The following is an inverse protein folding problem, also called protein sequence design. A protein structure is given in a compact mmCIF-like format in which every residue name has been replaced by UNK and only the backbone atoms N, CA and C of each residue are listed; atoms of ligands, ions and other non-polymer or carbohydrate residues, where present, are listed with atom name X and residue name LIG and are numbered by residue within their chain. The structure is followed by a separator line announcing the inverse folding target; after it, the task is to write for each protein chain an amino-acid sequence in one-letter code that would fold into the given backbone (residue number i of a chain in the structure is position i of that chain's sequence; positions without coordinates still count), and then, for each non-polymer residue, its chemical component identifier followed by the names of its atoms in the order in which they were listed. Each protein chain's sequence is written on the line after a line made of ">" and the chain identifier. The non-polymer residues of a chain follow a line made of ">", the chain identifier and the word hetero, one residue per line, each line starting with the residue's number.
data_IF_944060905335
#
_entry.id   IF_944060905335
#
_cell.length_a   1.000
_cell.length_b   1.000
_cell.length_c   1.000
_cell.angle_alpha   90.00
_cell.angle_beta   90.00
_cell.angle_gamma   90.00
#
_symmetry.space_group_name_H-M   'P 1'
#
loop_
_entity.id
_entity.type
_entity.pdbx_description
1 polymer ?
#
# COMPACT_ATOMS: atom_id res chain seq x y z
N UNK A 1 37.44 -35.17 -2.72
CA UNK A 1 36.91 -33.85 -2.12
C UNK A 1 35.31 -33.84 -2.25
N UNK A 2 34.75 -34.13 -1.38
CA UNK A 2 33.09 -33.75 -1.28
C UNK A 2 32.70 -32.09 -1.01
N UNK A 3 32.20 -31.90 -2.10
CA UNK A 3 31.66 -30.28 -2.34
C UNK A 3 30.83 -30.24 -1.06
N UNK A 4 31.88 -29.49 0.42
CA UNK A 4 30.86 -28.82 1.14
C UNK A 4 30.00 -27.97 0.18
N UNK A 5 28.96 -27.82 0.42
CA UNK A 5 27.70 -26.94 0.29
C UNK A 5 27.69 -25.94 1.42
N UNK A 6 28.59 -24.70 1.20
CA UNK A 6 28.73 -23.92 1.86
C UNK A 6 27.03 -23.55 2.41
N UNK A 7 26.79 -23.55 3.67
CA UNK A 7 25.53 -23.10 3.56
C UNK A 7 25.11 -21.62 3.36
N UNK A 8 23.79 -21.47 3.08
CA UNK A 8 23.57 -19.97 2.72
C UNK A 8 24.12 -19.04 3.57
N UNK A 9 24.89 -17.74 3.47
CA UNK A 9 24.73 -17.03 4.50
C UNK A 9 23.78 -16.54 5.27
N UNK A 10 23.74 -16.39 6.32
CA UNK A 10 22.49 -15.66 7.40
C UNK A 10 21.53 -14.66 6.97
N UNK A 11 21.91 -13.56 6.02
CA UNK A 11 20.96 -12.96 5.40
C UNK A 11 20.27 -13.34 4.08
N UNK A 12 21.12 -14.42 3.31
CA UNK A 12 20.07 -15.24 1.97
C UNK A 12 18.31 -16.04 2.74
N UNK A 13 19.20 -16.56 3.79
CA UNK A 13 18.13 -17.40 4.53
C UNK A 13 16.77 -16.32 5.35
N UNK A 14 17.28 -15.59 5.78
CA UNK A 14 16.44 -14.21 6.31
C UNK A 14 15.59 -13.83 5.17
N UNK A 15 15.57 -13.44 3.71
CA UNK A 15 15.57 -13.07 2.66
C UNK A 15 14.64 -14.32 2.46
N UNK A 16 14.84 -15.18 2.35
CA UNK A 16 14.23 -16.22 1.29
C UNK A 16 12.92 -16.54 2.58
N UNK A 17 13.02 -16.53 3.85
CA UNK A 17 12.21 -16.64 4.90
C UNK A 17 11.34 -15.49 4.77
N UNK A 18 11.34 -14.50 4.40
CA UNK A 18 10.51 -13.02 4.46
C UNK A 18 9.46 -13.10 2.88
N UNK A 19 10.46 -13.76 2.01
CA UNK A 19 9.75 -14.12 0.68
C UNK A 19 8.82 -15.50 0.96
N UNK A 20 9.15 -16.43 1.82
CA UNK A 20 7.96 -17.16 1.89
C UNK A 20 6.75 -16.91 2.73
N UNK A 21 7.00 -16.00 3.15
CA UNK A 21 6.55 -15.36 4.24
C UNK A 21 4.63 -14.55 2.95
N UNK A 22 5.94 -13.96 1.89
CA UNK A 22 4.73 -13.21 1.36
C UNK A 22 4.07 -13.87 0.62
N UNK A 23 4.52 -15.15 0.07
CA UNK A 23 4.12 -15.81 -0.80
C UNK A 23 2.85 -16.24 -0.15
N UNK A 24 2.71 -16.85 1.25
CA UNK A 24 1.76 -17.11 2.13
C UNK A 24 0.53 -15.91 2.21
N UNK A 25 1.26 -15.27 2.73
CA UNK A 25 -0.08 -13.97 2.93
C UNK A 25 -0.58 -13.55 1.36
N UNK A 26 0.15 -13.63 -0.12
CA UNK A 26 -0.71 -13.35 -1.21
C UNK A 26 -1.83 -14.24 -1.25
N UNK A 27 -1.40 -15.44 -1.02
CA UNK A 27 -1.96 -17.01 -1.33
C UNK A 27 -3.35 -16.67 -0.78
N UNK A 28 -3.34 -16.34 0.80
CA UNK A 28 -3.70 -16.48 2.06
C UNK A 28 -5.07 -14.92 1.88
N UNK A 29 -4.44 -14.04 1.06
CA UNK A 29 -5.24 -12.78 0.70
C UNK A 29 -6.17 -12.83 -0.28
N UNK A 30 -5.50 -13.74 -1.38
CA UNK A 30 -6.31 -13.94 -2.47
C UNK A 30 -7.80 -14.85 -2.20
N UNK A 31 -7.38 -15.75 -1.47
CA UNK A 31 -8.52 -16.50 -1.20
C UNK A 31 -9.59 -15.47 0.04
N UNK A 32 -9.06 -14.76 0.64
CA UNK A 32 -10.27 -13.93 1.30
C UNK A 32 -10.47 -12.68 0.40
N UNK A 33 -10.37 -12.49 -0.57
CA UNK A 33 -10.58 -11.38 -1.50
C UNK A 33 -11.52 -12.04 -2.31
N UNK A 34 -11.77 -13.75 -2.76
CA UNK A 34 -12.70 -14.25 -3.49
C UNK A 34 -13.74 -14.62 -2.82
N UNK A 35 -13.51 -14.60 -1.56
CA UNK A 35 -15.25 -14.45 -0.39
C UNK A 35 -15.19 -13.33 0.64
N UNK A 36 -14.71 -12.14 0.24
CA UNK A 36 -15.56 -11.08 0.10
C UNK A 36 -16.26 -10.64 0.02
N UNK A 37 -17.59 -9.86 0.37
CA UNK A 37 -18.77 -9.77 -0.07
C UNK A 37 -19.48 -8.50 0.06
N UNK A 38 -18.34 -7.45 0.67
CA UNK A 38 -18.56 -6.28 1.14
C UNK A 38 -17.43 -5.18 0.71
N UNK A 39 -17.47 -4.29 0.19
CA UNK A 39 -16.63 -3.57 -0.14
C UNK A 39 -15.47 -3.04 0.64
N UNK A 40 -15.76 -2.64 1.83
CA UNK A 40 -14.39 -2.81 2.86
C UNK A 40 -13.64 -3.17 3.06
N UNK A 41 -14.10 -4.59 3.25
CA UNK A 41 -13.21 -6.16 3.50
C UNK A 41 -12.59 -5.82 2.07
N UNK A 42 -13.56 -6.11 0.51
CA UNK A 42 -12.76 -5.78 -0.74
C UNK A 42 -11.32 -5.63 -0.61
N UNK A 43 -11.69 -3.97 -0.19
CA UNK A 43 -10.66 -2.73 -0.11
C UNK A 43 -9.45 -2.94 0.73
N UNK A 44 -9.55 -3.64 1.82
CA UNK A 44 -8.67 -3.91 3.03
C UNK A 44 -7.75 -4.88 2.43
N UNK A 45 -8.56 -5.86 1.51
CA UNK A 45 -7.88 -7.52 0.98
C UNK A 45 -6.69 -6.96 -0.02
N UNK A 46 -7.43 -6.14 -0.94
CA UNK A 46 -7.01 -5.81 -2.11
C UNK A 46 -5.84 -4.42 -1.74
N UNK A 47 -5.77 -3.72 -0.97
CA UNK A 47 -4.40 -3.16 0.13
C UNK A 47 -3.47 -4.15 0.24
N UNK A 48 -3.72 -5.07 1.53
CA UNK A 48 -3.05 -6.03 1.68
C UNK A 48 -2.04 -6.99 0.76
N UNK A 49 -3.09 -6.90 -0.37
CA UNK A 49 -2.17 -7.72 -1.45
C UNK A 49 -1.14 -6.97 -2.72
N UNK A 50 -1.85 -5.38 -2.47
CA UNK A 50 -0.77 -4.68 -3.07
C UNK A 50 1.14 -4.52 -2.49
N UNK A 51 0.62 -4.29 -0.69
CA UNK A 51 1.41 -4.08 -0.27
C UNK A 51 2.41 -5.49 -0.36
N UNK A 52 2.15 -6.66 0.06
CA UNK A 52 2.14 -7.77 -0.36
C UNK A 52 3.50 -8.23 -1.67
N UNK A 53 2.51 -7.98 -2.57
CA UNK A 53 3.30 -8.16 -4.20
C UNK A 53 4.72 -6.34 -3.62
N UNK A 54 4.52 -5.63 -3.43
CA UNK A 54 5.91 -4.58 -3.55
C UNK A 54 6.84 -5.04 -2.14
N UNK A 55 6.43 -5.73 -1.41
CA UNK A 55 7.74 -6.24 -0.13
C UNK A 55 8.24 -7.40 -1.18
N UNK A 56 7.69 -8.50 -1.57
CA UNK A 56 7.98 -9.69 -2.31
C UNK A 56 8.84 -8.86 -3.58
N UNK A 57 8.77 -7.91 -3.96
CA UNK A 57 9.57 -7.45 -5.12
C UNK A 57 10.75 -6.56 -5.09
N UNK A 58 10.65 -6.00 -3.59
CA UNK A 58 11.92 -5.84 -2.77
C UNK A 58 12.95 -6.76 -2.35
N UNK A 59 12.13 -7.78 -1.53
CA UNK A 59 13.38 -9.01 -1.43
C UNK A 59 13.72 -9.65 -2.15
N UNK A 60 12.98 -9.75 -3.30
CA UNK A 60 13.71 -10.32 -4.35
C UNK A 60 14.91 -10.20 -5.23
N UNK A 61 14.25 -8.51 -5.45
CA UNK A 61 15.51 -7.25 -5.79
C UNK A 61 16.89 -7.51 -4.70
N UNK A 62 16.52 -7.35 -3.74
CA UNK A 62 17.49 -7.33 -2.71
C UNK A 62 18.20 -8.62 -2.58
N UNK A 63 17.72 -9.41 -2.89
CA UNK A 63 18.49 -10.95 -2.79
C UNK A 63 19.39 -10.94 -4.10
N UNK A 64 18.84 -11.16 -5.43
CA UNK A 64 19.02 -10.95 -6.25
C UNK A 64 20.53 -9.83 -6.28
N UNK A 65 20.56 -8.90 -5.72
CA UNK A 65 21.55 -7.76 -5.99
C UNK A 65 22.38 -8.64 -5.02
N UNK A 66 22.41 -8.82 -3.62
CA UNK A 66 23.36 -9.60 -2.97
C UNK A 66 24.31 -10.36 -3.54
N UNK A 67 23.67 -11.53 -4.37
CA UNK A 67 24.09 -12.54 -5.17
C UNK A 67 25.27 -12.21 -6.28
N UNK A 68 24.82 -11.29 -6.94
CA UNK A 68 25.13 -10.84 -8.14
C UNK A 68 26.46 -9.56 -7.46
N UNK A 69 26.72 -9.14 -6.63
CA UNK A 69 27.39 -8.03 -5.76
C UNK A 69 27.55 -8.62 -4.47
N UNK A 70 28.34 -9.71 -3.96
CA UNK A 70 28.61 -10.18 -3.06
C UNK A 70 29.73 -9.09 -2.40
N UNK A 71 29.03 -8.62 -1.10
CA UNK A 71 29.54 -7.26 -0.59
C UNK A 71 31.23 -7.37 -0.94
N UNK A 72 32.17 -6.52 -1.80
CA UNK A 72 33.20 -6.51 -1.84
C UNK A 72 33.57 -6.02 0.13
N UNK A 73 34.02 -6.75 0.64
CA UNK A 73 34.84 -6.62 1.89
C UNK A 73 35.41 -5.29 2.38
N UNK A 74 34.92 -4.51 2.54
CA UNK A 74 35.31 -3.31 2.88
C UNK A 74 36.40 -3.52 4.40
N UNK A 75 37.41 -4.11 4.08
CA UNK A 75 38.78 -4.23 4.87
C UNK A 75 38.71 -3.09 5.91
N UNK A 76 38.49 -3.57 7.46
CA UNK A 76 38.80 -2.76 8.77
C UNK A 76 38.56 -1.42 8.41
N UNK A 77 37.23 -1.13 7.72
CA UNK A 77 37.12 0.45 8.22
C UNK A 77 35.32 0.17 8.53
N UNK A 78 35.15 1.32 9.39
CA UNK A 78 34.43 1.45 9.82
C UNK A 78 32.77 1.27 9.25
N UNK A 79 31.94 0.63 9.95
CA UNK A 79 30.92 -0.03 9.51
C UNK A 79 29.98 1.34 9.21
N UNK A 80 29.46 2.01 8.39
CA UNK A 80 28.52 2.78 8.24
C UNK A 80 27.75 2.93 9.29
N UNK A 81 26.81 3.79 10.12
CA UNK A 81 26.31 4.24 11.24
C UNK A 81 24.91 3.77 10.51
N UNK A 82 23.79 3.11 11.00
CA UNK A 82 22.83 2.98 10.62
C UNK A 82 21.96 3.47 11.65
N UNK A 83 20.44 4.38 11.47
CA UNK A 83 19.51 5.20 11.93
C UNK A 83 18.51 4.15 12.09
N UNK A 84 17.44 4.80 12.92
CA UNK A 84 15.88 4.25 12.37
C UNK A 84 15.20 6.38 12.54
N UNK A 85 14.14 5.69 11.49
CA UNK A 85 13.77 6.79 10.54
C UNK A 85 12.41 6.51 10.96
N UNK A 86 11.05 7.53 11.35
CA UNK A 86 10.09 7.51 11.86
C UNK A 86 9.09 8.45 10.74
N UNK A 87 8.28 7.77 10.38
CA UNK A 87 7.20 9.04 9.54
C UNK A 87 5.79 8.96 9.81
N UNK A 88 5.78 10.18 10.84
CA UNK A 88 4.45 10.35 11.62
C UNK A 88 3.49 11.90 11.00
N UNK A 89 2.48 11.84 11.31
CA UNK A 89 1.53 13.04 10.61
C UNK A 89 1.53 13.15 9.26
N UNK A 90 1.15 12.37 8.83
CA UNK A 90 1.42 12.39 7.30
C UNK A 90 -0.34 12.76 6.77
N UNK A 91 -0.48 13.81 5.55
CA UNK A 91 -1.15 14.91 5.83
C UNK A 91 -0.84 15.07 4.35
N UNK A 92 -2.20 15.40 3.34
CA UNK A 92 -2.38 15.68 1.72
C UNK A 92 -3.26 16.48 2.04
N UNK A 93 -3.29 17.81 1.42
CA UNK A 93 -4.79 18.49 0.88
C UNK A 93 -5.13 18.20 -0.26
N UNK A 94 -6.51 17.88 -0.21
CA UNK A 94 -7.10 17.95 -1.53
C UNK A 94 -7.71 19.01 -2.06
N UNK A 95 -7.36 18.72 -3.75
CA UNK A 95 -7.71 20.19 -4.76
C UNK A 95 -8.58 19.28 -5.37
N UNK A 96 -9.96 20.22 -4.52
CA UNK A 96 -11.67 20.00 -5.60
C UNK A 96 -11.48 21.15 -6.62
N UNK A 97 -12.16 20.66 -7.74
CA UNK A 97 -12.96 21.32 -8.55
C UNK A 97 -13.71 22.53 -7.94
N UNK A 98 -13.40 24.08 -8.32
CA UNK A 98 -14.44 25.06 -7.60
C UNK A 98 -16.38 24.71 -8.21
N UNK A 99 -16.71 23.90 -9.15
CA UNK A 99 -17.38 23.45 -9.81
C UNK A 99 -17.91 22.17 -8.76
N UNK A 100 -17.36 21.29 -8.25
CA UNK A 100 -17.72 19.95 -7.38
C UNK A 100 -17.53 20.22 -5.98
N UNK A 101 -16.82 21.73 -5.58
CA UNK A 101 -16.58 21.94 -4.40
C UNK A 101 -17.81 23.17 -3.79
N UNK A 102 -17.50 24.21 -4.37
CA UNK A 102 -18.07 25.00 -4.11
C UNK A 102 -19.86 25.43 -4.81
N UNK A 103 -20.14 24.68 -6.02
CA UNK A 103 -21.52 24.98 -6.90
C UNK A 103 -22.18 23.45 -6.06
N UNK A 104 -21.79 23.03 -5.65
CA UNK A 104 -22.49 20.99 -5.43
C UNK A 104 -23.23 20.68 -6.59
N UNK A 105 -22.95 20.82 -7.66
CA UNK A 105 -23.17 20.55 -9.02
C UNK A 105 -22.79 18.87 -9.23
N UNK A 106 -23.02 18.32 -8.37
CA UNK A 106 -23.73 16.74 -8.54
C UNK A 106 -22.10 15.90 -8.91
N UNK A 107 -20.71 16.27 -8.09
CA UNK A 107 -20.14 15.27 -7.55
C UNK A 107 -19.48 14.87 -6.66
N UNK A 108 -20.41 13.32 -6.67
CA UNK A 108 -20.38 12.82 -5.35
C UNK A 108 -19.88 11.56 -5.63
N UNK A 109 -18.24 12.01 -6.22
CA UNK A 109 -17.27 10.61 -6.09
C UNK A 109 -16.51 10.99 -4.55
N UNK A 110 -16.55 9.21 -4.32
CA UNK A 110 -16.10 8.50 -3.31
C UNK A 110 -14.86 7.56 -3.82
N UNK A 111 -13.90 8.39 -2.82
CA UNK A 111 -12.71 7.20 -3.07
C UNK A 111 -12.53 6.14 -1.50
N UNK A 112 -11.64 5.25 -1.91
CA UNK A 112 -10.85 5.00 -0.77
C UNK A 112 -9.20 5.27 -1.11
N UNK A 113 -8.63 5.72 -0.05
CA UNK A 113 -6.95 6.44 -0.35
C UNK A 113 -6.49 5.47 0.57
N UNK A 114 -4.82 4.89 0.17
CA UNK A 114 -4.06 5.10 1.63
C UNK A 114 -2.55 4.87 0.74
N UNK A 115 -1.47 5.15 1.89
CA UNK A 115 -0.26 4.96 1.35
C UNK A 115 0.67 4.29 1.09
N UNK A 116 1.61 3.72 0.44
CA UNK A 116 2.48 2.71 0.75
C UNK A 116 4.35 3.65 0.90
N UNK A 117 4.50 3.55 1.96
CA UNK A 117 6.08 3.99 2.56
C UNK A 117 7.23 3.19 2.58
N UNK A 118 8.09 3.37 1.40
CA UNK A 118 9.15 2.45 1.10
C UNK A 118 10.78 2.90 1.33
N UNK A 119 11.79 2.39 2.17
CA UNK A 119 13.09 2.46 2.13
C UNK A 119 13.40 1.43 2.05
N UNK A 120 14.38 0.69 1.26
CA UNK A 120 15.25 -0.47 0.93
C UNK A 120 14.01 -1.31 0.74
N UNK A 121 13.74 -2.38 2.04
CA UNK A 121 13.01 -4.07 2.02
C UNK A 121 12.05 -3.30 2.92
N UNK A 122 12.33 -2.30 3.59
CA UNK A 122 11.26 -2.00 4.76
C UNK A 122 10.14 -1.09 4.23
N UNK A 123 8.89 -1.52 3.96
CA UNK A 123 7.52 -1.52 3.48
C UNK A 123 6.67 -1.63 3.98
N UNK A 124 5.76 -0.23 4.38
CA UNK A 124 4.76 -0.13 5.50
C UNK A 124 3.43 0.83 4.38
N UNK A 125 2.23 0.02 4.65
CA UNK A 125 0.92 0.91 4.36
C UNK A 125 1.03 1.67 5.27
N UNK A 126 -0.33 2.68 5.16
CA UNK A 126 -0.81 3.48 6.12
C UNK A 126 -2.79 2.46 6.19
N UNK A 127 -3.46 3.18 6.69
CA UNK A 127 -4.97 2.72 6.94
C UNK A 127 -5.16 3.30 5.79
N UNK A 128 -6.52 2.51 5.37
CA UNK A 128 -7.02 2.37 4.40
C UNK A 128 -8.20 3.51 4.81
N UNK A 129 -8.05 5.11 4.33
CA UNK A 129 -8.97 6.35 4.58
C UNK A 129 -10.39 5.64 3.35
N UNK A 130 -11.82 5.58 3.87
CA UNK A 130 -12.79 5.16 3.03
C UNK A 130 -13.89 5.84 3.77
N UNK A 131 -15.12 6.50 3.35
CA UNK A 131 -15.40 6.98 2.16
C UNK A 131 -14.01 8.42 2.16
N UNK A 132 -13.21 8.77 0.97
CA UNK A 132 -12.88 10.03 1.02
C UNK A 132 -13.64 10.87 -0.15
N UNK A 133 -14.31 11.88 0.09
CA UNK A 133 -14.95 12.55 -0.47
C UNK A 133 -14.85 14.32 -0.47
N UNK A 134 -15.67 15.21 -1.32
CA UNK A 134 -15.24 16.33 -0.99
C UNK A 134 -15.91 17.20 -0.07
N UNK A 135 -16.08 16.79 0.95
CA UNK A 135 -16.39 17.32 2.41
C UNK A 135 -14.98 17.25 3.00
N UNK A 136 -13.77 16.80 2.60
CA UNK A 136 -12.42 16.61 3.51
C UNK A 136 -11.59 17.90 2.29
N UNK A 137 -11.27 18.66 3.03
CA UNK A 137 -10.34 19.81 2.74
C UNK A 137 -8.73 19.31 2.54
N UNK A 138 -8.41 17.56 3.45
CA UNK A 138 -7.45 17.16 3.58
C UNK A 138 -7.85 15.50 3.81
N UNK A 139 -6.51 14.79 3.54
CA UNK A 139 -6.66 13.71 3.91
C UNK A 139 -5.90 13.41 5.45
N UNK A 140 -5.43 12.70 6.36
CA UNK A 140 -4.40 12.56 7.49
C UNK A 140 -4.80 11.31 7.53
N UNK A 141 -3.32 10.82 7.94
CA UNK A 141 -3.17 9.17 8.18
C UNK A 141 -2.57 9.01 10.10
N UNK A 142 -3.34 8.37 10.70
CA UNK A 142 -2.85 8.42 11.66
C UNK A 142 -1.81 7.53 12.20
N UNK A 143 -1.35 6.54 11.27
CA UNK A 143 -0.38 5.48 11.04
C UNK A 143 1.03 6.68 11.36
N UNK A 144 2.29 5.78 12.50
CA UNK A 144 3.37 5.91 12.65
C UNK A 144 3.93 5.09 12.05
N UNK A 145 4.91 4.89 11.16
CA UNK A 145 5.79 4.44 10.23
C UNK A 145 7.04 4.24 10.66
N UNK A 146 7.73 3.25 11.30
CA UNK A 146 9.07 3.52 11.64
C UNK A 146 9.75 2.19 10.99
N UNK A 147 11.16 2.96 10.39
CA UNK A 147 11.74 2.28 9.61
C UNK A 147 13.36 1.69 10.64
N UNK A 148 13.75 0.55 10.41
CA UNK A 148 15.24 0.65 11.25
C UNK A 148 16.31 -0.01 10.26
N UNK A 149 17.74 0.14 10.73
CA UNK A 149 18.53 -0.24 10.09
C UNK A 149 19.19 0.61 8.66
N UNK A 150 18.34 1.71 9.01
CA UNK A 150 18.27 2.34 7.94
C UNK A 150 20.15 3.51 7.93
N UNK A 151 20.46 3.08 6.22
CA UNK A 151 22.07 3.58 6.07
C UNK A 151 21.91 5.32 5.78
N UNK A 152 22.06 5.96 5.88
CA UNK A 152 22.55 7.09 5.42
C UNK A 152 22.13 7.60 4.67
N UNK A 153 22.47 7.18 3.16
CA UNK A 153 22.00 7.16 2.24
C UNK A 153 21.01 6.61 1.34
N UNK A 154 20.05 6.81 2.31
CA UNK A 154 19.04 6.43 2.11
C UNK A 154 17.59 6.91 1.01
N UNK A 155 16.93 6.27 0.46
CA UNK A 155 16.11 6.97 -0.76
C UNK A 155 14.40 6.43 0.48
N UNK A 156 13.56 7.22 0.25
CA UNK A 156 12.64 7.71 0.79
C UNK A 156 11.54 7.28 -0.24
N UNK A 157 10.50 6.55 -0.54
CA UNK A 157 9.69 6.62 -1.80
C UNK A 157 8.33 6.59 -0.61
N UNK A 158 7.00 7.18 -1.22
CA UNK A 158 5.66 7.42 -0.77
C UNK A 158 4.65 7.45 -1.95
N UNK A 159 4.17 5.88 -1.91
CA UNK A 159 3.36 6.27 -2.96
C UNK A 159 1.49 6.00 -2.73
N UNK A 160 0.47 7.14 -3.43
CA UNK A 160 -0.33 7.25 -3.01
C UNK A 160 -1.50 6.10 -3.75
N UNK A 161 -1.90 5.90 -3.43
CA UNK A 161 -3.27 4.38 -4.07
C UNK A 161 -4.60 5.04 -3.56
N UNK A 162 -5.30 5.05 -4.58
CA UNK A 162 -6.80 5.92 -5.19
C UNK A 162 -7.67 4.83 -5.68
N UNK A 163 -8.92 4.31 -4.78
CA UNK A 163 -9.76 3.69 -5.67
C UNK A 163 -10.76 4.54 -5.65
N UNK A 164 -12.33 4.39 -6.79
CA UNK A 164 -13.24 5.47 -6.90
C UNK A 164 -14.70 4.34 -6.50
N UNK A 165 -14.81 4.44 -5.33
CA UNK A 165 -16.11 3.36 -5.04
C UNK A 165 -17.13 4.03 -6.14
N UNK A 166 -17.27 2.77 -6.58
CA UNK A 166 -18.78 2.77 -7.18
C UNK A 166 -20.01 2.98 -6.13
N UNK A 167 -20.34 3.93 -5.98
CA UNK A 167 -22.06 4.09 -5.70
C UNK A 167 -22.65 5.02 -6.86
N UNK A 168 -23.62 4.52 -7.72
CA UNK A 168 -23.96 4.80 -8.54
C UNK A 168 -24.70 6.41 -8.75
N UNK A 169 -23.66 6.51 -9.92
CA UNK A 169 -23.96 8.13 -10.87
C UNK A 169 -25.58 8.28 -10.86
N UNK A 170 -26.30 7.26 -10.76
CA UNK A 170 -27.92 7.27 -10.78
C UNK A 170 -28.20 8.08 -9.60
N UNK A 171 -27.87 9.13 -8.27
CA UNK A 171 -28.42 9.80 -7.52
C UNK A 171 -29.07 11.03 -8.20
N UNK A 172 -28.07 11.42 -9.43
CA UNK A 172 -29.09 12.32 -10.40
C UNK A 172 -30.25 11.86 -11.04
N UNK A 173 -30.69 10.58 -11.13
CA UNK A 173 -32.12 9.95 -11.82
C UNK A 173 -33.44 10.56 -11.06
N UNK A 174 -34.13 11.54 -11.23
CA UNK A 174 -35.55 11.74 -10.95
C UNK A 174 -36.18 10.64 -10.22
N UNK A 175 -37.46 11.12 -9.37
CA UNK A 175 -37.72 9.65 -8.83
C UNK A 175 -38.99 9.63 -9.99
N UNK A 176 -39.04 8.40 -10.94
CA UNK A 176 -39.85 7.92 -11.49
C UNK A 176 -41.15 7.87 -10.88
N UNK A 177 -41.80 8.64 -11.71
CA UNK A 177 -43.89 8.85 -11.42
C UNK A 177 -44.06 7.72 -11.70
N UNK A 178 -44.84 6.97 -11.01
CA UNK A 178 -45.55 5.48 -11.19
C UNK A 178 -46.92 5.92 -11.64
N UNK A 179 -46.96 6.52 -12.71
CA UNK A 179 -48.65 6.36 -13.49
C UNK A 179 -49.05 5.26 -13.36
N UNK A 180 -50.10 4.59 -11.82
CA UNK A 180 -51.00 4.30 -12.10
C UNK A 180 -52.52 4.61 -12.86
N UNK A 181 -52.54 4.21 -13.99
CA UNK A 181 -53.66 4.23 -14.80
C UNK A 181 -54.94 2.95 -14.17
N UNK A 182 -55.69 3.09 -13.61
CA UNK A 182 -56.60 2.02 -13.22
C UNK A 182 -58.07 2.81 -14.44
N UNK A 183 -57.65 1.43 -15.60
CA UNK A 183 -58.84 1.80 -16.26
C UNK A 183 -59.79 0.60 -15.29
N UNK A 184 -61.12 1.35 -14.65
CA UNK A 184 -62.21 0.76 -14.84
C UNK A 184 -63.15 -0.04 -15.84
#
# INVERSE_FOLDING_TARGET
>A
MPYLLALPPPWEFDLEQKIDLEIKMREGTTKLLAACRHQTQTLEAAKNLVTSNERMSAYMAELQRRKKEPSRGLGYGTQPCTARVSLSDLRMPLMWRDTDHFKNKGDYRRFAVFCLARIGTEIYDTALLCPVDRALTDITFPDVLLFNQIPADFEFRLEVYSHILQDDLSIASTPRKIKKTIHS
#
